data_IF_926563783081
#
_entry.id   IF_926563783081
#
_cell.length_a   1.000
_cell.length_b   1.000
_cell.length_c   1.000
_cell.angle_alpha   90.00
_cell.angle_beta   90.00
_cell.angle_gamma   90.00
#
_symmetry.space_group_name_H-M   'P 1'
#
loop_
_entity.id
_entity.type
_entity.pdbx_description
1 polymer ?
#
# COMPACT_ATOMS: atom_id res chain seq x y z
N UNK A 1 -26.68 -7.35 -0.33
CA UNK A 1 -25.68 -6.87 -0.73
C UNK A 1 -24.73 -6.08 0.22
N UNK A 2 -23.37 -5.85 0.45
CA UNK A 2 -22.43 -5.61 0.92
C UNK A 2 -22.92 -4.32 1.46
N UNK A 3 -23.17 -3.16 -0.01
CA UNK A 3 -23.39 -2.08 0.15
C UNK A 3 -24.46 -1.42 0.59
N UNK A 4 -25.69 -2.44 0.85
CA UNK A 4 -26.69 -2.14 0.87
C UNK A 4 -26.61 -2.29 2.46
N UNK A 5 -25.69 -3.29 3.05
CA UNK A 5 -25.59 -3.90 4.35
C UNK A 5 -25.18 -2.59 5.12
N UNK A 6 -24.36 -1.88 4.59
CA UNK A 6 -23.75 -0.71 5.15
C UNK A 6 -24.06 0.48 4.87
N UNK A 7 -25.42 1.23 4.23
CA UNK A 7 -25.74 1.98 4.42
C UNK A 7 -26.73 2.75 5.28
N UNK A 8 -27.29 1.72 6.22
CA UNK A 8 -27.83 1.70 6.99
C UNK A 8 -27.42 1.78 8.92
N UNK A 9 -26.23 1.47 8.64
CA UNK A 9 -24.68 0.92 9.91
C UNK A 9 -24.08 2.50 9.87
N UNK A 10 -24.34 3.79 10.97
CA UNK A 10 -23.59 4.47 11.56
C UNK A 10 -21.94 4.03 12.00
N UNK A 11 -22.10 3.05 12.47
CA UNK A 11 -20.02 2.67 12.91
C UNK A 11 -19.92 0.75 12.57
N UNK A 12 -19.11 0.63 12.59
CA UNK A 12 -18.67 -0.58 12.20
C UNK A 12 -18.91 -1.75 13.54
N UNK A 13 -19.61 -1.72 14.40
CA UNK A 13 -20.21 -2.58 15.54
C UNK A 13 -21.58 -2.56 15.02
N UNK A 14 -22.43 -1.48 14.52
CA UNK A 14 -23.84 -1.90 13.86
C UNK A 14 -23.83 -2.43 12.91
N UNK A 15 -22.40 -2.28 12.17
CA UNK A 15 -22.45 -3.40 10.48
C UNK A 15 -22.12 -4.77 10.79
N UNK A 16 -21.06 -4.87 12.06
CA UNK A 16 -20.47 -6.25 12.46
C UNK A 16 -21.77 -7.14 12.93
N UNK A 17 -22.58 -6.71 13.93
CA UNK A 17 -24.02 -6.81 14.38
C UNK A 17 -24.89 -7.67 13.29
N UNK A 18 -25.38 -6.53 11.91
CA UNK A 18 -25.96 -6.71 10.93
C UNK A 18 -25.33 -8.36 9.80
N UNK A 19 -24.24 -8.27 9.78
CA UNK A 19 -23.77 -9.26 8.77
C UNK A 19 -23.39 -10.44 9.64
N UNK A 20 -23.13 -10.31 11.43
CA UNK A 20 -22.56 -11.69 11.91
C UNK A 20 -20.98 -11.42 11.85
N UNK A 21 -20.60 -10.56 11.51
CA UNK A 21 -18.78 -10.54 10.98
C UNK A 21 -18.34 -10.16 12.47
N UNK A 22 -16.81 -10.76 12.39
CA UNK A 22 -16.28 -10.61 13.19
C UNK A 22 -15.42 -8.91 13.01
N UNK A 23 -15.02 -8.21 13.60
CA UNK A 23 -14.36 -6.83 14.14
C UNK A 23 -12.79 -7.70 13.94
N UNK A 24 -11.95 -7.34 12.86
CA UNK A 24 -10.38 -7.29 13.39
C UNK A 24 -9.75 -5.79 13.51
N UNK A 25 -8.98 -5.58 14.56
CA UNK A 25 -8.11 -4.35 14.97
C UNK A 25 -6.85 -4.58 14.59
N UNK A 26 -6.21 -3.48 13.88
CA UNK A 26 -5.27 -3.44 13.39
C UNK A 26 -4.32 -2.52 13.90
N UNK A 27 -3.41 -2.31 14.71
CA UNK A 27 -2.91 -1.20 15.65
C UNK A 27 -1.60 -1.07 14.15
N UNK A 28 -0.95 0.29 14.56
CA UNK A 28 -0.12 0.80 13.69
C UNK A 28 0.23 0.56 12.27
N UNK A 29 -1.06 0.70 11.53
CA UNK A 29 -0.92 0.49 10.10
C UNK A 29 -0.80 2.14 9.42
N UNK A 30 0.37 1.73 8.99
CA UNK A 30 0.96 3.42 7.95
C UNK A 30 0.83 2.76 6.46
N UNK A 31 0.75 4.18 5.78
CA UNK A 31 0.67 4.08 4.44
C UNK A 31 2.02 3.34 3.33
N UNK A 32 3.26 3.34 4.46
CA UNK A 32 4.30 2.14 3.98
C UNK A 32 4.11 1.10 4.19
N UNK A 33 3.03 0.18 4.83
CA UNK A 33 3.01 -0.96 5.38
C UNK A 33 3.09 -1.97 4.12
N UNK A 34 3.86 -3.21 3.84
CA UNK A 34 3.55 -3.96 2.64
C UNK A 34 2.25 -4.47 2.64
N UNK A 35 1.73 -5.20 3.78
CA UNK A 35 1.01 -6.07 4.01
C UNK A 35 0.10 -5.88 5.05
N UNK A 36 -1.18 -6.36 5.01
CA UNK A 36 -2.33 -6.41 6.04
C UNK A 36 -1.98 -7.66 6.89
N UNK A 37 -1.46 -7.83 7.98
CA UNK A 37 -1.58 -9.09 8.62
C UNK A 37 -2.37 -10.08 8.00
N UNK A 38 -2.38 -11.48 8.17
CA UNK A 38 -3.47 -12.54 8.29
C UNK A 38 -3.78 -12.67 6.57
N UNK A 39 -3.80 -10.94 5.91
CA UNK A 39 -4.60 -11.15 4.46
C UNK A 39 -3.68 -10.78 3.49
N UNK A 40 -2.69 -10.77 3.82
CA UNK A 40 -1.40 -10.54 2.63
C UNK A 40 -1.48 -8.90 2.19
N UNK A 41 -1.26 -8.87 0.28
CA UNK A 41 -0.78 -7.69 -0.01
C UNK A 41 -2.19 -7.12 -0.73
N UNK A 42 -2.82 -5.91 0.31
CA UNK A 42 -3.85 -5.40 -0.07
C UNK A 42 -4.04 -3.82 0.19
N UNK A 43 -3.48 -3.86 -0.91
CA UNK A 43 -2.79 -2.01 -0.95
C UNK A 43 -4.09 -1.04 -1.18
N UNK A 44 -5.21 -1.47 -2.17
CA UNK A 44 -6.06 -0.53 -1.63
C UNK A 44 -6.61 -0.13 -0.24
N UNK A 45 -6.85 -1.30 0.59
CA UNK A 45 -7.03 -1.72 1.53
C UNK A 45 -6.21 -0.61 2.69
N UNK A 46 -4.77 -0.23 2.29
CA UNK A 46 -4.18 0.20 3.56
C UNK A 46 -4.08 1.48 2.62
N UNK A 47 -4.09 2.21 1.09
CA UNK A 47 -4.25 3.53 1.39
C UNK A 47 -5.91 3.40 1.69
N UNK A 48 -6.55 3.08 1.59
CA UNK A 48 -7.87 4.39 2.10
C UNK A 48 -8.37 3.78 3.16
N UNK A 49 -7.35 2.93 4.40
CA UNK A 49 -7.50 3.15 6.08
C UNK A 49 -6.60 4.35 6.34
N UNK A 50 -5.82 4.77 5.56
CA UNK A 50 -4.50 5.77 5.84
C UNK A 50 -5.07 7.11 5.35
N UNK A 51 -6.38 7.62 4.71
CA UNK A 51 -6.84 8.57 4.39
C UNK A 51 -8.65 8.48 4.49
N UNK A 52 -8.97 7.64 5.06
CA UNK A 52 -10.09 7.60 6.36
C UNK A 52 -10.20 8.27 7.41
N UNK A 53 -11.08 9.38 7.73
CA UNK A 53 -10.76 10.62 8.39
C UNK A 53 -11.11 9.41 9.82
N UNK A 54 -10.71 9.79 10.70
CA UNK A 54 -10.92 8.99 12.49
C UNK A 54 -12.22 9.01 12.53
N UNK A 55 -13.29 8.17 13.05
CA UNK A 55 -14.23 8.03 13.55
C UNK A 55 -15.53 7.71 12.41
N UNK A 56 -14.91 7.95 11.26
CA UNK A 56 -15.80 6.98 10.00
C UNK A 56 -15.07 5.91 9.23
N UNK A 57 -16.49 5.22 8.82
CA UNK A 57 -16.40 4.58 8.08
C UNK A 57 -15.81 4.64 6.57
N UNK A 58 -15.12 3.66 5.68
CA UNK A 58 -14.89 3.45 4.30
C UNK A 58 -15.85 3.32 3.36
N UNK A 59 -16.32 3.71 2.15
CA UNK A 59 -16.83 2.97 1.19
C UNK A 59 -16.55 1.69 1.45
N UNK A 60 -17.62 0.63 0.73
CA UNK A 60 -16.86 -0.73 1.04
C UNK A 60 -15.88 -1.23 -0.34
N UNK A 61 -14.66 -1.85 0.15
CA UNK A 61 -13.78 -1.95 -0.94
C UNK A 61 -13.40 -3.68 -1.20
N UNK A 62 -13.07 -3.69 -2.49
CA UNK A 62 -12.68 -4.86 -3.09
C UNK A 62 -11.09 -5.17 -2.83
N UNK A 63 -10.44 -6.15 -2.16
CA UNK A 63 -9.32 -6.80 -1.78
C UNK A 63 -9.40 -7.64 -2.55
N UNK A 64 -8.00 -8.10 -2.38
CA UNK A 64 -7.48 -9.84 -3.25
C UNK A 64 -8.12 -10.80 -2.43
N UNK A 65 -8.24 -10.45 -0.93
CA UNK A 65 -8.59 -11.42 -0.07
C UNK A 65 -10.10 -11.68 -0.14
N UNK A 66 -10.65 -10.60 -0.47
CA UNK A 66 -12.89 -10.27 -0.40
C UNK A 66 -13.27 -9.09 0.18
N UNK A 67 -14.20 -8.76 0.48
CA UNK A 67 -14.48 -7.17 0.14
C UNK A 67 -14.66 -6.55 2.24
N UNK A 68 -13.72 -5.78 1.87
CA UNK A 68 -13.89 -5.06 3.51
C UNK A 68 -14.44 -3.98 3.45
N UNK A 69 -14.46 -2.93 4.90
CA UNK A 69 -15.11 -1.62 5.29
C UNK A 69 -14.19 -1.78 6.24
N UNK A 70 -13.12 -0.81 6.27
CA UNK A 70 -12.28 -0.11 7.57
C UNK A 70 -13.10 0.70 8.81
N UNK A 71 -12.59 0.89 9.61
CA UNK A 71 -13.12 2.44 10.19
C UNK A 71 -12.02 2.94 11.11
N UNK A 72 -11.18 3.73 10.91
CA UNK A 72 -10.14 4.51 11.64
C UNK A 72 -10.38 4.92 13.27
N UNK A 73 -10.07 4.20 14.22
CA UNK A 73 -10.57 4.11 15.65
C UNK A 73 -9.49 5.37 16.31
N UNK A 74 -8.50 5.87 16.01
CA UNK A 74 -7.51 6.49 15.85
C UNK A 74 -6.45 6.88 14.88
N UNK A 75 -5.74 8.27 14.66
CA UNK A 75 -4.94 8.29 13.79
C UNK A 75 -3.40 8.85 14.84
N UNK A 76 -2.46 8.56 14.85
CA UNK A 76 -1.37 8.70 14.93
C UNK A 76 -0.44 10.04 14.20
N UNK A 77 0.01 11.14 13.94
CA UNK A 77 0.21 11.67 13.13
C UNK A 77 1.64 11.42 13.17
N UNK A 78 2.62 11.86 12.28
CA UNK A 78 4.50 11.38 12.35
C UNK A 78 4.45 12.64 12.86
N UNK A 79 5.23 13.06 13.59
CA UNK A 79 6.08 14.00 13.86
C UNK A 79 6.73 14.71 13.49
N UNK A 80 6.25 15.97 12.89
CA UNK A 80 7.22 16.75 11.68
C UNK A 80 8.70 16.65 12.35
N UNK A 81 9.40 16.37 11.28
CA UNK A 81 11.01 16.36 11.36
C UNK A 81 11.42 17.90 11.56
N UNK A 82 11.95 17.82 12.47
CA UNK A 82 12.85 18.94 13.28
C UNK A 82 14.04 19.11 12.70
N UNK A 83 14.76 18.28 11.79
CA UNK A 83 16.05 18.58 11.14
C UNK A 83 15.69 18.36 9.79
N UNK A 84 16.19 19.69 9.56
CA UNK A 84 15.91 19.67 7.63
C UNK A 84 17.27 18.88 7.13
N UNK A 85 18.07 18.47 7.80
CA UNK A 85 19.41 17.57 7.46
C UNK A 85 18.84 16.11 7.44
N UNK A 86 18.21 15.49 8.38
CA UNK A 86 17.45 14.67 8.47
C UNK A 86 16.45 14.11 7.43
N UNK A 87 15.69 15.57 7.10
CA UNK A 87 14.89 15.50 6.07
C UNK A 87 15.80 14.97 4.60
N UNK A 88 16.51 15.50 4.13
CA UNK A 88 17.35 15.19 3.65
C UNK A 88 18.40 13.88 3.09
N UNK A 89 18.70 13.46 4.24
CA UNK A 89 18.89 12.25 4.55
C UNK A 89 18.28 11.15 3.98
N UNK A 90 16.73 11.37 4.62
CA UNK A 90 15.75 10.12 3.96
C UNK A 90 15.10 10.08 2.78
N UNK A 91 15.27 11.70 2.24
CA UNK A 91 15.19 11.77 0.89
C UNK A 91 16.72 11.01 0.13
N UNK A 92 18.04 11.15 0.52
CA UNK A 92 19.20 10.59 0.13
C UNK A 92 18.68 9.21 0.18
N UNK A 93 18.63 8.72 1.21
CA UNK A 93 18.03 7.33 1.08
C UNK A 93 17.27 6.54 0.19
N UNK A 94 15.71 7.35 0.03
CA UNK A 94 14.73 6.40 -0.87
C UNK A 94 15.42 6.97 -2.44
N UNK A 95 16.21 7.95 -2.61
CA UNK A 95 17.54 8.51 -4.03
C UNK A 95 18.35 6.71 -4.32
N UNK A 96 18.62 6.64 -3.27
CA UNK A 96 19.66 5.34 -3.55
C UNK A 96 19.32 4.20 -4.03
N UNK A 97 18.02 3.69 -2.89
CA UNK A 97 17.15 2.47 -3.23
C UNK A 97 16.75 2.34 -4.49
N UNK A 98 15.84 3.81 -5.48
CA UNK A 98 15.97 3.93 -6.73
C UNK A 98 16.82 3.34 -7.82
N UNK A 99 18.19 4.43 -7.73
CA UNK A 99 19.63 4.48 -8.54
C UNK A 99 19.89 2.86 -8.40
N UNK A 100 19.99 1.87 -7.03
CA UNK A 100 20.24 0.90 -7.26
C UNK A 100 19.36 0.02 -7.80
N UNK A 101 17.93 0.01 -8.18
CA UNK A 101 17.50 -0.81 -9.08
C UNK A 101 18.02 -0.56 -10.76
N UNK A 102 17.87 0.53 -11.13
CA UNK A 102 18.17 1.05 -12.04
C UNK A 102 19.71 1.05 -12.44
N UNK A 103 20.62 1.06 -11.69
CA UNK A 103 22.41 0.14 -11.71
C UNK A 103 22.15 -1.12 -12.23
N UNK A 104 21.48 -1.61 -11.93
CA UNK A 104 21.10 -3.44 -11.70
C UNK A 104 20.53 -3.73 -13.52
N UNK A 105 20.39 -2.91 -13.90
CA UNK A 105 20.13 -3.35 -15.80
C UNK A 105 19.49 -2.63 -16.31
N UNK A 106 18.27 -1.66 -15.51
CA UNK A 106 17.48 -1.10 -16.69
C UNK A 106 17.96 -0.23 -17.35
N UNK A 107 18.74 0.48 -17.16
CA UNK A 107 19.93 1.85 -17.86
C UNK A 107 20.25 0.90 -19.26
N UNK A 108 21.33 -0.22 -18.72
CA UNK A 108 21.52 -1.25 -20.10
C UNK A 108 21.08 -1.23 -21.23
N UNK A 109 20.03 -1.76 -20.29
CA UNK A 109 18.49 -2.81 -21.04
C UNK A 109 17.94 -1.39 -22.02
N UNK A 110 17.62 -0.32 -21.37
CA UNK A 110 17.09 0.83 -21.81
C UNK A 110 18.05 1.87 -22.75
N UNK A 111 19.09 1.83 -22.65
CA UNK A 111 20.05 2.32 -23.93
C UNK A 111 20.65 1.05 -24.59
N UNK A 112 20.34 -0.11 -25.01
CA UNK A 112 19.97 -1.07 -25.85
C UNK A 112 18.93 -1.17 -27.09
N UNK A 113 18.17 -0.84 -26.00
CA UNK A 113 16.60 -0.58 -26.76
C UNK A 113 16.63 0.51 -27.60
N UNK A 114 17.22 1.79 -26.66
CA UNK A 114 17.43 3.31 -27.82
C UNK A 114 18.13 3.07 -28.72
N UNK A 115 19.15 2.45 -28.91
CA UNK A 115 19.93 2.19 -29.83
C UNK A 115 19.96 0.74 -31.13
N UNK A 116 18.62 0.99 -30.57
CA UNK A 116 18.14 -0.59 -31.70
C UNK A 116 19.24 -1.48 -31.89
N UNK A 117 19.63 -1.92 -30.81
CA UNK A 117 20.68 -3.35 -31.16
C UNK A 117 19.89 -4.65 -31.09
N UNK A 118 19.87 -5.08 -31.76
CA UNK A 118 19.83 -6.17 -32.55
C UNK A 118 21.25 -8.01 -32.16
N UNK A 119 20.83 -8.87 -30.96
CA UNK A 119 21.79 -9.44 -30.17
C UNK A 119 21.71 -10.52 -31.71
N UNK A 120 22.86 -10.80 -32.44
CA UNK A 120 22.58 -12.33 -33.61
C UNK A 120 23.53 -13.20 -33.09
N UNK A 121 24.07 -13.31 -31.54
CA UNK A 121 24.97 -13.66 -30.79
C UNK A 121 24.25 -15.17 -30.05
N UNK A 122 24.28 -16.34 -31.37
CA UNK A 122 24.31 -18.05 -31.16
C UNK A 122 24.98 -18.12 -29.93
N UNK A 123 24.35 -18.07 -28.65
CA UNK A 123 24.59 -18.46 -27.85
C UNK A 123 25.25 -20.60 -27.81
N UNK A 124 26.44 -20.39 -27.61
CA UNK A 124 27.17 -21.74 -27.80
C UNK A 124 27.11 -22.21 -26.11
N UNK A 125 25.65 -22.94 -26.01
CA UNK A 125 25.56 -23.55 -24.55
C UNK A 125 26.89 -24.70 -24.63
N UNK A 126 27.88 -24.99 -24.25
CA UNK A 126 28.50 -26.24 -23.99
C UNK A 126 28.09 -27.22 -22.57
#
# INVERSE_FOLDING_TARGET
DFKAQKAGCKNIDEFAAKTKLTIEKMDRLTFSSFAVPVYGKEDELIATATITKKGTMSAPGKGTAGVWIVQVENVKEAEPMKDPKALEQQKNMGRMTYFQRIQQGETNEALKKAANIDDHKARFDY
#
